data_IF_299258855421
#
_entry.id   IF_299258855421
#
_cell.length_a   1.000
_cell.length_b   1.000
_cell.length_c   1.000
_cell.angle_alpha   90.00
_cell.angle_beta   90.00
_cell.angle_gamma   90.00
#
_symmetry.space_group_name_H-M   'P 1'
#
loop_
_entity.id
_entity.type
_entity.pdbx_description
1 polymer ?
#
# COMPACT_ATOMS: atom_id res chain seq x y z
N UNK A 1 9.16 -8.33 -14.32
CA UNK A 1 8.27 -7.26 -13.61
C UNK A 1 8.88 -6.85 -12.53
N UNK A 2 7.84 -7.31 -11.53
CA UNK A 2 8.62 -6.76 -10.26
C UNK A 2 9.83 -6.83 -9.50
N UNK A 3 10.62 -8.02 -10.36
CA UNK A 3 12.71 -8.04 -9.54
C UNK A 3 12.62 -6.36 -10.11
N UNK A 4 12.61 -5.59 -11.45
CA UNK A 4 13.06 -4.78 -12.29
C UNK A 4 12.39 -3.46 -11.26
N UNK A 5 10.90 -3.94 -11.07
CA UNK A 5 10.37 -2.60 -10.09
C UNK A 5 10.98 -2.63 -8.59
N UNK A 6 11.66 -3.42 -8.07
CA UNK A 6 12.37 -3.54 -6.92
C UNK A 6 13.83 -2.90 -7.13
N UNK A 7 14.56 -3.45 -8.15
CA UNK A 7 16.07 -2.37 -8.76
C UNK A 7 15.77 -1.31 -8.62
N UNK A 8 14.53 -0.82 -9.95
CA UNK A 8 14.05 0.83 -9.96
C UNK A 8 14.32 1.44 -8.71
N UNK A 9 13.47 0.77 -7.73
CA UNK A 9 12.69 1.86 -6.83
C UNK A 9 13.70 2.17 -5.54
N UNK A 10 14.77 1.28 -5.62
CA UNK A 10 16.03 0.94 -4.59
C UNK A 10 17.37 2.58 -5.36
N UNK A 11 16.87 2.28 -6.86
CA UNK A 11 18.05 3.21 -7.60
C UNK A 11 17.43 4.94 -7.63
N UNK A 12 16.11 4.56 -7.59
CA UNK A 12 15.37 5.76 -7.77
C UNK A 12 15.17 6.41 -6.28
N UNK A 13 15.13 5.53 -5.01
CA UNK A 13 15.54 6.41 -3.76
C UNK A 13 16.58 6.80 -3.69
N UNK A 14 17.76 6.06 -4.01
CA UNK A 14 19.32 6.40 -4.04
C UNK A 14 19.43 7.90 -5.07
N UNK A 15 18.93 7.96 -6.23
CA UNK A 15 19.00 8.87 -6.97
C UNK A 15 18.12 10.44 -6.01
N UNK A 16 17.99 9.93 -5.44
CA UNK A 16 16.97 11.48 -4.42
C UNK A 16 17.87 11.53 -3.44
N UNK A 17 18.40 10.60 -2.64
CA UNK A 17 19.56 11.13 -1.70
C UNK A 17 20.81 11.90 -2.20
N UNK A 18 21.31 11.10 -3.25
CA UNK A 18 21.87 11.77 -4.43
C UNK A 18 21.95 13.14 -4.56
N UNK A 19 20.72 13.86 -5.05
CA UNK A 19 20.34 14.86 -5.26
C UNK A 19 20.04 15.78 -3.92
N UNK A 20 19.55 14.98 -3.04
CA UNK A 20 19.51 16.05 -1.76
C UNK A 20 20.70 16.21 -1.18
N UNK A 21 21.64 15.38 -1.33
CA UNK A 21 23.45 15.82 -0.99
C UNK A 21 24.15 16.59 -1.60
N UNK A 22 23.74 16.55 -3.01
CA UNK A 22 24.20 17.80 -4.03
C UNK A 22 23.87 19.31 -3.43
N UNK A 23 22.54 19.33 -2.85
CA UNK A 23 21.41 20.90 -2.44
C UNK A 23 22.01 20.99 -1.21
N UNK A 24 22.20 20.19 -0.61
CA UNK A 24 22.88 20.52 1.08
C UNK A 24 24.44 20.33 1.45
N UNK A 25 25.07 20.20 0.39
CA UNK A 25 27.06 20.24 0.40
C UNK A 25 27.07 18.50 1.22
N UNK A 26 26.49 17.57 1.49
CA UNK A 26 26.48 16.56 1.87
C UNK A 26 27.06 15.39 1.12
N UNK A 27 27.62 14.56 1.45
CA UNK A 27 27.71 13.40 0.88
C UNK A 27 26.46 12.32 1.40
N UNK A 28 25.97 11.69 0.14
CA UNK A 28 24.61 10.69 -0.14
C UNK A 28 24.58 10.27 1.14
N UNK A 29 25.95 9.57 2.02
CA UNK A 29 25.95 8.30 2.90
C UNK A 29 25.33 9.32 4.43
N UNK A 30 25.84 10.49 4.08
CA UNK A 30 25.84 11.74 5.53
C UNK A 30 24.23 12.16 5.54
N UNK A 31 23.68 12.28 3.80
CA UNK A 31 22.49 12.53 4.12
C UNK A 31 21.51 11.32 4.56
N UNK A 32 21.82 10.02 4.30
CA UNK A 32 21.07 8.71 4.27
C UNK A 32 21.30 8.72 6.10
N UNK A 33 22.63 8.81 6.31
CA UNK A 33 22.34 8.58 8.05
C UNK A 33 21.75 9.71 9.07
N UNK A 34 21.97 11.09 8.75
CA UNK A 34 20.66 12.07 9.15
C UNK A 34 19.54 11.63 8.76
N UNK A 35 18.66 11.12 7.96
CA UNK A 35 17.57 10.73 7.74
C UNK A 35 17.26 9.46 8.30
N UNK A 36 18.19 8.19 8.58
CA UNK A 36 18.10 7.11 9.33
C UNK A 36 17.87 7.61 10.77
N UNK A 37 18.58 8.74 11.16
CA UNK A 37 18.90 8.76 12.73
C UNK A 37 17.52 9.97 12.95
N UNK A 38 16.86 10.38 12.33
CA UNK A 38 15.75 11.21 12.27
C UNK A 38 14.44 10.63 12.19
N UNK A 39 14.71 9.94 11.33
CA UNK A 39 13.04 9.17 10.61
C UNK A 39 13.07 7.86 11.06
N UNK A 40 14.05 6.89 11.35
CA UNK A 40 14.07 5.48 11.53
C UNK A 40 13.47 4.87 12.83
N UNK A 41 12.18 4.22 12.54
CA UNK A 41 11.68 3.92 14.29
C UNK A 41 13.11 2.94 14.67
N UNK A 42 13.92 3.28 15.94
CA UNK A 42 14.14 2.27 16.79
C UNK A 42 15.27 1.23 15.68
N UNK A 43 15.14 1.16 14.71
CA UNK A 43 16.42 -0.07 14.03
C UNK A 43 17.58 0.18 13.74
N UNK A 44 17.92 -0.42 14.48
CA UNK A 44 19.76 -0.24 14.81
C UNK A 44 20.16 -0.35 13.25
N UNK A 45 21.94 0.54 13.20
CA UNK A 45 22.25 0.76 11.77
C UNK A 45 22.43 -1.02 11.30
N UNK A 46 22.10 -2.03 12.22
CA UNK A 46 22.45 -3.33 11.86
C UNK A 46 21.48 -3.90 11.78
N UNK A 47 20.16 -3.62 11.84
CA UNK A 47 18.92 -4.72 11.58
C UNK A 47 18.56 -4.71 9.89
N UNK A 48 19.06 -3.15 9.43
CA UNK A 48 18.76 -3.01 8.15
C UNK A 48 20.27 -3.93 7.28
N UNK A 49 21.11 -3.90 7.88
CA UNK A 49 22.11 -4.41 6.71
C UNK A 49 21.82 -5.93 7.13
N UNK A 50 21.41 -6.87 8.15
CA UNK A 50 20.91 -7.61 8.71
C UNK A 50 19.72 -8.24 7.51
N UNK A 51 18.36 -7.41 7.22
CA UNK A 51 17.50 -7.49 6.30
C UNK A 51 17.98 -7.26 4.74
N UNK A 52 18.83 -6.51 4.95
CA UNK A 52 19.67 -6.51 3.03
C UNK A 52 20.33 -7.86 2.73
N UNK A 53 21.32 -8.18 3.55
CA UNK A 53 22.19 -9.46 3.61
C UNK A 53 20.74 -10.50 3.28
N UNK A 54 19.78 -10.40 3.83
CA UNK A 54 18.74 -12.10 4.27
C UNK A 54 17.81 -11.46 3.02
N UNK A 55 17.51 -10.35 2.36
CA UNK A 55 16.96 -10.20 0.93
C UNK A 55 17.92 -10.77 -0.37
N UNK A 56 18.84 -10.32 -0.42
CA UNK A 56 19.76 -10.68 -1.32
C UNK A 56 20.46 -12.31 -1.79
N UNK A 57 19.69 -13.06 -0.35
CA UNK A 57 20.29 -14.60 -0.23
C UNK A 57 18.78 -15.52 -0.52
N UNK A 58 18.04 -14.29 -0.27
CA UNK A 58 16.21 -15.04 -0.21
C UNK A 58 15.58 -14.46 -1.70
N UNK A 59 16.42 -13.65 -2.35
CA UNK A 59 15.29 -13.10 -3.68
C UNK A 59 14.88 -14.01 -4.08
N UNK A 60 14.79 -14.95 -4.60
CA UNK A 60 14.03 -15.42 -4.88
C UNK A 60 12.59 -16.03 -4.68
N UNK A 61 12.74 -16.25 -3.20
CA UNK A 61 11.29 -16.70 -2.20
C UNK A 61 10.52 -15.09 -1.76
N UNK A 62 11.28 -14.15 -1.87
CA UNK A 62 10.44 -12.69 -1.47
C UNK A 62 10.08 -12.60 -3.03
N UNK A 63 10.93 -12.50 -3.73
CA UNK A 63 10.04 -12.33 -4.92
C UNK A 63 8.53 -13.36 -5.47
N UNK A 64 8.52 -14.15 -5.15
CA UNK A 64 7.94 -15.46 -5.11
C UNK A 64 6.62 -15.02 -4.57
N UNK A 65 7.14 -14.68 -2.94
CA UNK A 65 5.97 -14.19 -2.32
C UNK A 65 5.20 -13.16 -2.90
N UNK A 66 5.84 -11.85 -2.60
CA UNK A 66 5.69 -10.54 -3.71
C UNK A 66 4.73 -11.15 -4.62
N UNK A 67 4.82 -11.54 -5.83
CA UNK A 67 4.20 -11.86 -6.98
C UNK A 67 3.06 -12.52 -6.41
N UNK A 68 2.64 -13.36 -6.30
CA UNK A 68 1.54 -13.76 -5.41
C UNK A 68 0.49 -13.15 -5.05
N UNK A 69 0.86 -12.49 -3.63
CA UNK A 69 0.53 -11.29 -3.42
C UNK A 69 -0.39 -10.48 -4.10
N UNK A 70 0.92 -9.58 -5.19
CA UNK A 70 0.15 -9.12 -6.02
C UNK A 70 -0.38 -9.35 -7.38
N UNK A 71 -0.49 -10.75 -7.48
CA UNK A 71 -1.62 -11.53 -8.42
C UNK A 71 -3.15 -11.26 -7.73
N UNK A 72 -3.22 -11.54 -6.53
CA UNK A 72 -3.91 -11.60 -5.73
C UNK A 72 -5.35 -10.48 -5.52
N UNK A 73 -4.36 -9.26 -5.11
CA UNK A 73 -4.42 -7.98 -4.75
C UNK A 73 -5.43 -7.44 -6.31
N UNK A 74 -4.23 -7.35 -7.34
CA UNK A 74 -4.48 -6.99 -8.89
C UNK A 74 -5.59 -7.91 -9.13
N UNK A 75 -5.67 -9.25 -8.86
CA UNK A 75 -7.04 -9.92 -9.35
C UNK A 75 -8.35 -9.36 -9.18
N UNK A 76 -8.38 -9.54 -7.88
CA UNK A 76 -9.54 -8.85 -6.99
C UNK A 76 -10.15 -7.49 -7.34
N UNK A 77 -8.68 -6.21 -7.65
CA UNK A 77 -9.00 -5.07 -8.15
C UNK A 77 -9.64 -4.92 -10.11
N UNK A 78 -8.95 -5.65 -10.82
CA UNK A 78 -9.46 -5.92 -12.08
C UNK A 78 -11.46 -6.08 -11.80
N UNK A 79 -11.45 -7.16 -10.97
CA UNK A 79 -12.99 -7.70 -10.64
C UNK A 79 -13.67 -6.65 -10.54
N UNK A 80 -13.19 -6.06 -9.80
CA UNK A 80 -14.03 -4.70 -9.23
C UNK A 80 -13.73 -3.63 -9.70
N UNK A 81 -13.04 -3.39 -11.05
CA UNK A 81 -13.25 -2.29 -11.82
C UNK A 81 -14.17 -2.87 -13.08
N UNK A 82 -14.21 -4.36 -13.50
CA UNK A 82 -15.65 -4.79 -14.16
C UNK A 82 -17.31 -4.72 -13.51
N UNK A 83 -17.03 -5.07 -12.66
CA UNK A 83 -18.46 -5.08 -11.28
C UNK A 83 -18.89 -3.64 -11.62
N UNK A 84 -18.26 -2.43 -11.54
CA UNK A 84 -18.75 -1.40 -12.31
C UNK A 84 -19.52 -0.92 -13.20
N UNK A 85 -19.27 -1.84 -14.61
CA UNK A 85 -19.69 -1.60 -15.72
C UNK A 85 -20.59 -2.19 -16.28
N UNK A 86 -21.35 -3.23 -15.55
CA UNK A 86 -22.82 -4.25 -15.56
C UNK A 86 -23.64 -3.72 -15.02
N UNK A 87 -24.77 -3.52 -15.91
CA UNK A 87 -26.15 -3.20 -15.47
C UNK A 87 -26.77 -4.06 -14.58
N UNK A 88 -27.04 -3.56 -13.13
CA UNK A 88 -27.17 -4.40 -12.22
C UNK A 88 -28.22 -3.53 -11.02
N UNK A 89 -28.86 -4.18 -10.55
CA UNK A 89 -29.50 -3.30 -9.51
C UNK A 89 -29.15 -2.63 -8.64
N UNK A 90 -29.40 -2.20 -7.91
CA UNK A 90 -29.08 -1.33 -6.10
C UNK A 90 -28.77 -2.22 -5.52
N UNK A 91 -29.65 -3.52 -4.81
CA UNK A 91 -29.04 -4.58 -4.14
C UNK A 91 -28.08 -5.76 -4.56
N UNK A 92 -27.99 -5.73 -5.58
CA UNK A 92 -26.76 -6.67 -6.36
C UNK A 92 -25.50 -5.44 -6.22
N UNK A 93 -25.39 -4.71 -6.55
CA UNK A 93 -24.80 -3.87 -6.09
C UNK A 93 -24.31 -3.17 -4.91
N UNK A 94 -24.77 -3.41 -3.99
CA UNK A 94 -24.44 -3.58 -2.96
C UNK A 94 -23.92 -5.08 -2.22
N UNK A 95 -24.35 -5.59 -2.65
CA UNK A 95 -24.06 -7.44 -2.43
C UNK A 95 -22.66 -7.27 -2.95
N UNK A 96 -22.35 -7.35 -4.07
CA UNK A 96 -21.22 -6.95 -4.43
C UNK A 96 -20.63 -6.62 -4.21
N UNK A 97 -20.30 -5.31 -3.83
CA UNK A 97 -19.20 -4.28 -3.38
C UNK A 97 -19.03 -4.86 -2.01
N UNK A 98 -19.81 -5.21 -1.36
CA UNK A 98 -19.74 -6.03 0.27
C UNK A 98 -18.76 -7.26 0.03
N UNK A 99 -18.83 -8.43 -0.77
CA UNK A 99 -18.33 -9.00 -1.36
C UNK A 99 -17.01 -8.96 -1.50
N UNK A 100 -16.68 -8.03 -2.51
CA UNK A 100 -15.34 -7.53 -2.86
C UNK A 100 -14.67 -7.06 -1.80
N UNK A 101 -15.20 -5.81 -1.03
CA UNK A 101 -14.47 -5.72 0.24
C UNK A 101 -13.98 -6.40 0.95
N UNK A 102 -14.90 -7.62 1.38
CA UNK A 102 -14.56 -8.75 1.87
C UNK A 102 -13.18 -9.05 1.49
N UNK A 103 -13.18 -9.66 0.23
CA UNK A 103 -12.11 -10.34 -0.80
C UNK A 103 -10.82 -9.53 -0.17
N UNK A 104 -11.10 -8.14 -0.27
CA UNK A 104 -9.85 -7.30 -0.22
C UNK A 104 -9.61 -7.29 1.48
N UNK A 105 -10.12 -7.61 2.48
CA UNK A 105 -9.79 -7.64 3.75
C UNK A 105 -9.29 -8.67 4.47
N UNK A 106 -9.39 -9.90 3.60
CA UNK A 106 -9.31 -11.23 3.83
C UNK A 106 -8.23 -11.28 3.02
N UNK A 107 -7.96 -10.99 1.82
CA UNK A 107 -6.05 -10.62 1.44
C UNK A 107 -4.96 -10.11 1.88
N UNK A 108 -5.61 -9.02 2.54
CA UNK A 108 -4.81 -8.14 3.21
C UNK A 108 -4.57 -8.65 5.00
N UNK A 109 -5.66 -8.85 5.49
CA UNK A 109 -5.18 -9.80 6.82
C UNK A 109 -4.49 -11.21 6.54
N UNK A 110 -4.34 -11.81 5.61
CA UNK A 110 -3.38 -12.68 5.53
C UNK A 110 -2.37 -12.36 5.05
N UNK A 111 -1.94 -11.83 4.06
CA UNK A 111 -0.58 -10.47 4.55
C UNK A 111 0.39 -10.19 5.44
N UNK A 112 -1.15 -9.47 6.49
CA UNK A 112 -0.25 -9.05 7.48
C UNK A 112 -0.01 -9.97 8.32
N UNK A 113 -0.59 -11.14 8.38
CA UNK A 113 -0.24 -12.44 9.09
C UNK A 113 0.70 -13.59 8.82
N UNK A 114 1.14 -13.31 7.48
CA UNK A 114 1.98 -14.13 7.29
C UNK A 114 3.42 -13.47 6.64
N UNK A 115 3.41 -12.37 6.39
CA UNK A 115 4.46 -11.22 6.36
C UNK A 115 5.32 -10.04 6.98
N UNK A 116 3.79 -9.58 7.84
CA UNK A 116 3.86 -8.44 8.79
C UNK A 116 3.73 -7.01 7.66
N UNK A 117 2.68 -7.63 6.81
CA UNK A 117 2.69 -6.27 5.63
C UNK A 117 1.33 -5.58 6.33
N UNK A 118 1.93 -4.18 6.61
CA UNK A 118 1.22 -2.97 6.58
C UNK A 118 0.52 -2.68 5.30
N UNK A 119 -1.20 -2.55 5.78
CA UNK A 119 -2.06 -2.37 4.35
C UNK A 119 -3.12 -1.62 5.04
N UNK A 120 -3.01 0.01 3.70
CA UNK A 120 -4.13 0.67 4.18
C UNK A 120 -4.86 0.26 2.57
N UNK A 121 -7.12 0.49 2.74
CA UNK A 121 -7.29 0.25 2.06
C UNK A 121 -8.40 1.49 1.67
N UNK A 122 -9.01 2.00 0.59
CA UNK A 122 -10.21 2.78 0.55
C UNK A 122 -10.96 1.98 -0.49
N UNK A 123 -12.29 1.88 -0.47
CA UNK A 123 -12.85 1.74 -1.70
C UNK A 123 -14.08 2.62 -1.94
N UNK A 124 -14.51 2.88 -2.95
CA UNK A 124 -15.79 3.54 -3.04
C UNK A 124 -16.76 3.34 -4.01
N UNK A 125 -17.78 4.06 -4.05
CA UNK A 125 -18.58 3.73 -5.49
C UNK A 125 -19.04 5.13 -5.77
N UNK A 126 -19.08 5.90 -7.02
CA UNK A 126 -19.64 7.19 -7.03
C UNK A 126 -21.27 7.50 -6.95
N UNK A 127 -21.82 6.27 -7.80
CA UNK A 127 -23.53 6.62 -8.15
C UNK A 127 -24.29 6.93 -7.31
N UNK A 128 -24.68 7.83 -6.85
CA UNK A 128 -25.43 8.68 -6.04
C UNK A 128 -26.39 7.97 -5.80
N UNK A 129 -27.43 8.10 -6.94
CA UNK A 129 -28.96 7.30 -6.75
C UNK A 129 -28.82 6.29 -6.73
N UNK A 130 -28.20 5.57 -6.43
CA UNK A 130 -28.05 3.76 -6.57
C UNK A 130 -26.92 3.16 -5.28
N UNK A 131 -25.94 3.53 -4.68
CA UNK A 131 -25.30 3.43 -3.51
C UNK A 131 -25.18 3.86 -2.67
N UNK A 132 -26.45 3.99 -2.34
CA UNK A 132 -26.86 5.16 -0.76
C UNK A 132 -25.33 5.51 0.22
N UNK A 133 -24.64 6.22 -0.82
CA UNK A 133 -23.35 6.60 -0.60
C UNK A 133 -22.21 5.23 0.14
N UNK A 134 -22.52 3.95 -0.72
CA UNK A 134 -21.11 3.04 -0.45
C UNK A 134 -19.65 3.76 -0.07
N UNK A 135 -18.93 3.66 1.20
CA UNK A 135 -17.55 3.93 1.08
C UNK A 135 -17.13 2.88 2.24
N UNK A 136 -15.34 2.55 1.73
CA UNK A 136 -15.31 1.27 3.10
C UNK A 136 -13.42 1.92 3.07
N UNK A 137 -12.87 1.71 3.88
CA UNK A 137 -11.96 1.79 4.66
C UNK A 137 -11.62 0.51 5.68
N UNK A 138 -10.43 0.11 5.45
CA UNK A 138 -9.88 -0.98 6.03
C UNK A 138 -8.03 -1.02 6.45
N UNK A 139 -7.51 -1.00 7.64
CA UNK A 139 -6.12 -0.57 7.92
C UNK A 139 -6.24 -1.93 8.79
N UNK A 140 -4.58 -2.86 7.95
CA UNK A 140 -4.26 -3.68 9.42
C UNK A 140 -3.56 -3.49 10.49
N UNK A 141 -4.10 -4.18 11.61
CA UNK A 141 -3.28 -3.72 12.85
C UNK A 141 -2.10 -2.81 12.94
N UNK A 142 -1.01 -3.12 12.41
CA UNK A 142 -0.11 -2.08 12.02
C UNK A 142 -0.27 -1.07 11.41
N UNK A 143 -1.40 -0.53 10.85
CA UNK A 143 -1.58 0.65 9.73
C UNK A 143 -2.96 1.22 10.56
N UNK A 144 -3.49 0.88 11.86
CA UNK A 144 -4.67 1.69 12.50
C UNK A 144 -4.87 2.96 12.19
N UNK A 145 -3.83 4.01 12.15
CA UNK A 145 -3.82 5.24 12.09
C UNK A 145 -3.37 5.73 10.81
N UNK A 146 -2.84 5.20 9.76
CA UNK A 146 -2.55 5.79 8.63
C UNK A 146 -3.24 6.68 8.19
N UNK A 147 -4.83 6.99 7.82
CA UNK A 147 -5.19 8.15 7.30
C UNK A 147 -5.13 9.27 8.16
N UNK A 148 -4.76 9.09 9.26
CA UNK A 148 -4.80 10.30 10.36
C UNK A 148 -3.28 10.86 10.16
N UNK A 149 -2.79 9.65 10.19
CA UNK A 149 -1.11 10.24 10.50
C UNK A 149 -0.35 10.50 8.89
N UNK A 150 -0.90 9.80 7.51
CA UNK A 150 -0.65 9.94 6.41
C UNK A 150 -1.03 11.28 5.27
N UNK A 151 -2.53 11.26 5.65
CA UNK A 151 -3.71 11.81 5.16
C UNK A 151 -4.07 12.99 5.87
N UNK A 152 -3.73 12.72 7.25
CA UNK A 152 -4.49 14.04 7.71
C UNK A 152 -5.87 14.40 7.74
N UNK A 153 -6.18 13.10 7.82
CA UNK A 153 -8.23 12.89 7.43
C UNK A 153 -8.48 11.75 8.28
N UNK A 154 -9.84 11.78 8.96
CA UNK A 154 -10.66 11.25 9.62
C UNK A 154 -11.14 10.01 8.30
N UNK A 155 -11.85 8.64 8.95
CA UNK A 155 -12.70 7.78 7.91
C UNK A 155 -13.37 8.50 6.74
N UNK A 156 -14.46 9.41 7.35
CA UNK A 156 -15.15 9.54 6.78
C UNK A 156 -14.83 11.00 5.60
N UNK A 157 -13.79 11.40 6.42
CA UNK A 157 -13.67 12.70 5.07
C UNK A 157 -12.78 12.06 4.15
N UNK A 158 -11.66 11.23 4.41
CA UNK A 158 -10.96 10.43 3.21
C UNK A 158 -11.37 9.33 1.76
N UNK A 159 -12.75 9.07 2.75
CA UNK A 159 -13.90 8.30 2.31
C UNK A 159 -14.83 9.71 1.12
N UNK A 160 -14.58 10.81 1.66
CA UNK A 160 -15.40 12.34 0.58
C UNK A 160 -14.16 12.37 -0.11
N UNK A 161 -13.00 12.82 0.39
CA UNK A 161 -11.94 12.94 -0.43
C UNK A 161 -11.67 11.94 -1.81
N UNK A 162 -11.66 10.74 -1.69
CA UNK A 162 -11.73 9.66 -2.48
C UNK A 162 -12.87 9.25 -3.56
N UNK A 163 -14.10 9.81 -2.95
CA UNK A 163 -15.04 9.84 -3.75
C UNK A 163 -15.50 11.23 -4.60
N UNK A 164 -14.73 12.58 -4.21
CA UNK A 164 -14.53 13.45 -5.58
C UNK A 164 -14.00 12.74 -7.08
N UNK A 165 -13.15 12.35 -6.93
CA UNK A 165 -11.85 11.47 -7.89
C UNK A 165 -12.73 10.48 -8.57
N UNK A 166 -13.76 9.78 -8.10
CA UNK A 166 -13.61 8.84 -8.75
C UNK A 166 -15.36 8.57 -9.40
#
# INVERSE_FOLDING_TARGET
>A
MVATALDEGFESINNQFSKLGNHVGMLTQQVIAHFTKQFACTNSPNDWNIYRKYVAANKPHELARLLDFEKEILTTFEEAKVIGKVDKTVAQCQQLFHKTAKRFVQSFSAMAKSHGCEGALIMARSVVNQDGGLGFTFTTAEAENFFAECCHADIDEIIGHFKVHI
#
